data_IF_012459711844
#
_entry.id   IF_012459711844
#
_cell.length_a   1.000
_cell.length_b   1.000
_cell.length_c   1.000
_cell.angle_alpha   90.00
_cell.angle_beta   90.00
_cell.angle_gamma   90.00
#
_symmetry.space_group_name_H-M   'P 1'
#
loop_
_entity.id
_entity.type
_entity.pdbx_description
1 polymer ?
#
# COMPACT_ATOMS: atom_id res chain seq x y z
N UNK A 1 46.68 -4.13 39.67
CA UNK A 1 45.66 -3.07 39.95
C UNK A 1 43.99 -3.48 39.68
N UNK A 2 43.46 -4.19 40.16
CA UNK A 2 42.01 -4.45 40.93
C UNK A 2 41.55 -3.15 40.77
N UNK A 3 39.78 -2.81 40.14
CA UNK A 3 39.14 -4.11 40.76
C UNK A 3 38.02 -4.39 39.69
N UNK A 4 37.42 -5.80 39.78
CA UNK A 4 35.97 -5.54 39.13
C UNK A 4 34.71 -4.96 40.47
N UNK A 5 33.81 -4.66 40.02
CA UNK A 5 32.40 -4.45 40.37
C UNK A 5 31.79 -4.79 40.14
N UNK A 6 30.80 -5.94 41.23
CA UNK A 6 30.07 -6.83 40.51
C UNK A 6 28.64 -6.23 40.48
N UNK A 7 27.41 -6.12 39.81
CA UNK A 7 26.31 -5.74 39.82
C UNK A 7 25.39 -6.89 39.43
N UNK A 8 25.72 -8.00 38.77
CA UNK A 8 25.32 -9.63 38.96
C UNK A 8 24.84 -9.58 40.34
N UNK A 9 23.57 -9.70 40.17
CA UNK A 9 23.00 -11.19 41.17
C UNK A 9 22.02 -9.99 42.29
N UNK A 10 20.42 -10.06 41.58
CA UNK A 10 19.50 -10.19 42.75
C UNK A 10 18.07 -10.59 41.55
N UNK A 11 17.90 -11.12 41.03
CA UNK A 11 16.71 -11.72 40.57
C UNK A 11 16.57 -13.56 40.91
N UNK A 12 16.95 -14.49 41.83
CA UNK A 12 16.82 -15.47 41.79
C UNK A 12 16.38 -15.65 43.98
N UNK A 13 15.38 -14.86 44.02
CA UNK A 13 14.91 -15.70 45.36
C UNK A 13 13.20 -15.85 45.56
N UNK A 14 12.52 -15.97 44.20
CA UNK A 14 11.25 -16.46 44.47
C UNK A 14 10.81 -17.86 44.27
N UNK A 15 11.33 -19.04 43.98
CA UNK A 15 11.57 -20.18 44.34
C UNK A 15 11.55 -21.26 45.02
N UNK A 16 10.97 -20.90 46.62
CA UNK A 16 11.30 -21.95 47.55
C UNK A 16 10.57 -21.49 48.72
N UNK A 17 9.01 -21.28 48.46
CA UNK A 17 8.13 -22.42 49.52
C UNK A 17 6.85 -22.56 49.08
N UNK A 18 6.50 -23.78 48.60
CA UNK A 18 5.37 -24.57 48.46
C UNK A 18 5.34 -26.30 49.01
N UNK A 19 6.00 -26.34 50.05
CA UNK A 19 6.14 -27.93 50.83
C UNK A 19 5.21 -28.40 50.66
N UNK A 20 5.22 -29.84 50.20
CA UNK A 20 4.03 -30.69 49.87
C UNK A 20 3.37 -30.86 51.46
N UNK A 21 2.15 -31.26 51.42
CA UNK A 21 0.98 -31.78 52.68
C UNK A 21 0.51 -32.92 51.78
N UNK A 22 0.88 -34.05 52.28
CA UNK A 22 -0.37 -35.04 51.59
C UNK A 22 -1.09 -35.45 53.01
N UNK A 23 -2.26 -35.01 52.45
CA UNK A 23 -3.56 -35.40 53.47
C UNK A 23 -4.02 -36.48 53.09
N UNK A 24 -4.20 -37.41 53.75
CA UNK A 24 -4.86 -38.59 53.63
C UNK A 24 -6.39 -38.64 53.54
N UNK A 25 -7.35 -39.07 52.72
CA UNK A 25 -8.44 -39.88 52.84
C UNK A 25 -9.78 -39.54 53.63
N UNK A 26 -10.83 -39.22 52.88
CA UNK A 26 -11.94 -39.75 52.72
C UNK A 26 -13.00 -39.45 51.89
N UNK A 27 -12.95 -40.70 51.43
CA UNK A 27 -14.49 -40.45 50.30
C UNK A 27 -15.45 -41.18 51.40
N UNK A 28 -16.86 -40.36 51.11
CA UNK A 28 -18.12 -41.29 50.94
C UNK A 28 -18.83 -40.20 50.88
N UNK A 29 -20.71 -40.92 50.27
CA UNK A 29 -21.25 -39.74 49.52
C UNK A 29 -22.14 -38.74 49.95
N UNK A 30 -23.30 -38.06 48.89
CA UNK A 30 -24.32 -38.25 48.27
C UNK A 30 -25.40 -36.82 48.66
N UNK A 31 -25.77 -35.95 47.74
CA UNK A 31 -27.21 -35.70 47.46
C UNK A 31 -26.83 -34.07 48.54
N UNK A 32 -27.61 -33.63 47.51
CA UNK A 32 -28.33 -32.30 46.66
C UNK A 32 -27.59 -31.01 45.77
N UNK A 33 -27.45 -31.36 45.08
CA UNK A 33 -27.50 -30.15 43.72
C UNK A 33 -28.30 -30.61 42.86
N UNK A 34 -29.56 -29.48 42.60
CA UNK A 34 -30.94 -30.03 42.20
C UNK A 34 -30.48 -29.89 40.67
N UNK A 35 -30.66 -31.11 40.39
CA UNK A 35 -30.25 -31.48 38.76
C UNK A 35 -30.91 -30.08 37.21
N UNK A 36 -30.91 -29.37 37.41
CA UNK A 36 -30.94 -28.45 36.10
C UNK A 36 -29.63 -28.67 34.78
N UNK A 37 -30.02 -29.78 34.23
CA UNK A 37 -29.22 -30.40 33.00
C UNK A 37 -30.02 -29.36 32.06
N UNK A 38 -28.82 -28.76 31.72
CA UNK A 38 -29.09 -27.61 30.45
C UNK A 38 -29.95 -28.67 29.37
N UNK A 39 -30.98 -28.25 29.29
CA UNK A 39 -31.80 -28.57 28.22
C UNK A 39 -31.02 -28.43 26.46
N UNK A 40 -30.20 -28.83 26.07
CA UNK A 40 -29.39 -28.72 25.31
C UNK A 40 -30.00 -29.49 24.32
N UNK A 41 -30.73 -28.94 23.91
CA UNK A 41 -31.56 -29.83 22.07
C UNK A 41 -30.60 -29.20 21.49
N UNK A 42 -29.97 -30.73 20.68
CA UNK A 42 -28.86 -30.42 19.69
C UNK A 42 -29.14 -29.97 17.97
N UNK A 43 -28.53 -29.01 17.34
CA UNK A 43 -28.76 -29.07 16.58
C UNK A 43 -29.07 -30.28 15.26
N UNK A 44 -30.07 -30.53 14.66
CA UNK A 44 -29.95 -31.26 13.80
C UNK A 44 -29.54 -31.40 12.41
N UNK A 45 -28.68 -32.48 12.07
CA UNK A 45 -27.76 -32.13 10.77
C UNK A 45 -28.93 -31.70 9.55
N UNK A 46 -29.91 -32.12 9.02
CA UNK A 46 -30.93 -31.47 8.96
C UNK A 46 -30.73 -29.42 8.56
N UNK A 47 -31.15 -29.44 9.55
CA UNK A 47 -31.36 -28.11 9.91
C UNK A 47 -29.45 -27.27 9.15
N UNK A 48 -28.50 -27.77 9.71
CA UNK A 48 -27.32 -27.05 8.91
C UNK A 48 -27.50 -27.55 7.48
N UNK A 49 -28.13 -28.67 6.50
CA UNK A 49 -27.91 -28.29 5.46
C UNK A 49 -28.92 -27.53 4.58
N UNK A 50 -30.04 -27.29 5.50
CA UNK A 50 -30.90 -26.38 4.71
C UNK A 50 -30.66 -24.95 5.02
N UNK A 51 -30.09 -24.33 6.48
CA UNK A 51 -28.91 -23.32 5.99
C UNK A 51 -28.50 -22.73 5.24
N UNK A 52 -27.40 -23.81 5.16
CA UNK A 52 -26.36 -24.18 4.16
C UNK A 52 -26.38 -24.23 2.59
N UNK A 53 -27.74 -24.55 2.03
CA UNK A 53 -28.44 -24.57 1.29
C UNK A 53 -28.60 -22.74 0.65
N UNK A 54 -29.46 -22.43 1.52
CA UNK A 54 -30.03 -20.74 1.13
C UNK A 54 -28.84 -20.45 1.34
N UNK A 55 -27.53 -20.39 1.94
CA UNK A 55 -27.04 -19.16 2.22
C UNK A 55 -25.99 -19.32 0.79
N UNK A 56 -25.65 -20.63 0.06
CA UNK A 56 -25.06 -20.98 -0.91
C UNK A 56 -25.82 -20.00 -2.18
N UNK A 57 -27.02 -20.08 -2.09
CA UNK A 57 -27.97 -19.46 -3.20
C UNK A 57 -27.96 -17.84 -3.04
N UNK A 58 -27.98 -17.58 -1.79
CA UNK A 58 -27.77 -16.44 -1.45
C UNK A 58 -26.33 -15.25 -2.14
N UNK A 59 -25.41 -16.05 -1.35
CA UNK A 59 -23.91 -15.93 -1.96
C UNK A 59 -23.49 -15.85 -3.54
N UNK A 60 -24.45 -16.99 -4.13
CA UNK A 60 -24.21 -17.04 -5.87
C UNK A 60 -24.72 -15.74 -6.22
N UNK A 61 -26.16 -15.17 -5.70
CA UNK A 61 -26.50 -14.17 -6.40
C UNK A 61 -25.83 -12.76 -5.82
N UNK A 62 -25.15 -12.79 -4.81
CA UNK A 62 -24.52 -11.44 -4.29
C UNK A 62 -23.26 -11.11 -4.58
N UNK A 63 -22.89 -12.19 -5.16
CA UNK A 63 -20.96 -12.22 -5.64
C UNK A 63 -20.50 -11.65 -6.74
N UNK A 64 -20.91 -11.56 -7.84
CA UNK A 64 -20.67 -10.61 -8.67
C UNK A 64 -20.79 -9.13 -8.65
N UNK A 65 -22.25 -8.58 -7.56
CA UNK A 65 -22.75 -7.57 -7.61
C UNK A 65 -21.67 -6.77 -6.48
N UNK A 66 -21.23 -7.36 -5.68
CA UNK A 66 -20.31 -7.31 -4.66
C UNK A 66 -18.69 -6.86 -5.30
N UNK A 67 -18.61 -8.07 -5.86
CA UNK A 67 -17.21 -7.15 -6.74
C UNK A 67 -17.29 -5.96 -7.75
N UNK A 68 -18.37 -6.38 -8.35
CA UNK A 68 -18.48 -4.71 -8.99
C UNK A 68 -18.48 -3.51 -8.27
N UNK A 69 -19.05 -3.47 -6.91
CA UNK A 69 -19.33 -2.56 -6.19
C UNK A 69 -17.25 -1.99 -5.84
N UNK A 70 -16.79 -2.99 -5.41
CA UNK A 70 -14.76 -3.38 -4.96
C UNK A 70 -14.33 -2.37 -6.06
N UNK A 71 -14.63 -3.33 -7.31
CA UNK A 71 -13.95 -2.54 -7.99
C UNK A 71 -13.66 -1.11 -8.61
N UNK A 72 -15.10 -0.30 -8.48
CA UNK A 72 -15.60 0.79 -8.78
C UNK A 72 -14.74 1.23 -7.30
N UNK A 73 -14.65 1.13 -6.50
CA UNK A 73 -14.29 1.76 -5.31
C UNK A 73 -12.64 2.10 -5.41
N UNK A 74 -12.19 1.03 -5.86
CA UNK A 74 -10.56 1.07 -6.32
C UNK A 74 -10.35 1.77 -7.43
N UNK A 75 -11.27 2.05 -8.42
CA UNK A 75 -11.30 3.06 -9.57
C UNK A 75 -11.48 4.31 -8.79
N UNK A 76 -12.13 4.58 -8.22
CA UNK A 76 -12.19 5.90 -7.07
C UNK A 76 -11.29 5.89 -6.77
N UNK A 77 -10.73 5.21 -5.59
CA UNK A 77 -9.27 5.50 -5.15
C UNK A 77 -8.37 5.68 -6.05
N UNK A 78 -8.23 5.11 -6.92
CA UNK A 78 -6.77 5.14 -8.38
C UNK A 78 -6.80 6.72 -8.57
N UNK A 79 -8.04 7.25 -8.66
CA UNK A 79 -8.61 8.35 -9.37
C UNK A 79 -8.29 9.43 -8.28
N UNK A 80 -8.27 9.36 -7.33
CA UNK A 80 -7.98 10.26 -5.81
C UNK A 80 -6.22 10.52 -6.01
N UNK A 81 -5.90 9.01 -6.09
CA UNK A 81 -4.33 9.27 -6.18
C UNK A 81 -3.46 9.91 -7.36
N UNK A 82 -4.18 9.42 -8.35
CA UNK A 82 -3.39 10.30 -9.33
C UNK A 82 -3.63 12.13 -9.16
N UNK A 83 -4.27 12.21 -8.83
CA UNK A 83 -4.52 13.59 -8.08
C UNK A 83 -3.87 13.95 -7.34
N UNK A 84 -3.94 13.14 -6.31
CA UNK A 84 -2.58 13.85 -5.30
C UNK A 84 -1.40 13.77 -5.78
N UNK A 85 -1.07 12.45 -6.20
CA UNK A 85 0.17 13.23 -7.58
C UNK A 85 0.55 13.73 -7.54
N UNK A 86 -0.28 14.00 -9.27
CA UNK A 86 -0.52 15.63 -9.68
C UNK A 86 -0.07 17.19 -8.76
N UNK A 87 -1.11 17.37 -7.79
CA UNK A 87 -1.03 18.28 -7.11
C UNK A 87 0.66 17.97 -6.30
N UNK A 88 0.73 17.16 -5.83
CA UNK A 88 2.55 16.88 -5.21
C UNK A 88 3.41 17.53 -6.02
N UNK A 89 3.29 17.10 -7.64
CA UNK A 89 4.79 17.38 -8.52
C UNK A 89 4.14 18.69 -8.96
N UNK A 90 2.98 19.83 -8.99
CA UNK A 90 3.15 20.77 -9.25
C UNK A 90 3.45 21.75 -7.91
N UNK A 91 3.30 21.05 -6.95
CA UNK A 91 4.05 21.56 -5.64
C UNK A 91 5.73 21.51 -5.38
N UNK A 92 6.45 20.60 -5.59
CA UNK A 92 7.55 20.06 -6.37
C UNK A 92 7.60 21.35 -6.79
N UNK A 93 6.95 21.50 -8.18
CA UNK A 93 7.41 22.62 -9.43
C UNK A 93 7.49 23.94 -8.66
N UNK A 94 6.57 24.50 -8.02
CA UNK A 94 6.30 25.48 -7.08
C UNK A 94 7.40 25.62 -6.66
N UNK A 95 7.72 24.70 -5.43
CA UNK A 95 9.05 25.15 -4.57
C UNK A 95 10.19 25.27 -5.03
N UNK A 96 10.50 24.14 -5.93
CA UNK A 96 11.80 24.39 -6.36
C UNK A 96 11.97 24.96 -8.28
N UNK A 97 11.25 25.42 -8.38
CA UNK A 97 11.45 26.11 -9.84
C UNK A 97 11.88 24.92 -11.00
N UNK A 98 11.88 23.38 -10.57
CA UNK A 98 12.51 22.21 -10.98
C UNK A 98 11.39 21.30 -11.60
N UNK A 99 11.58 21.08 -12.70
CA UNK A 99 10.26 19.68 -12.83
C UNK A 99 11.50 18.02 -12.37
N UNK A 100 10.76 17.04 -11.85
CA UNK A 100 11.28 15.84 -11.94
C UNK A 100 11.13 15.16 -13.27
N UNK A 101 12.31 14.28 -12.98
CA UNK A 101 12.78 13.48 -13.99
C UNK A 101 13.76 14.44 -15.33
N UNK A 102 14.16 15.62 -14.69
CA UNK A 102 14.79 16.34 -15.74
C UNK A 102 16.43 15.94 -16.26
N UNK A 103 16.83 14.67 -15.35
CA UNK A 103 18.48 14.67 -15.16
C UNK A 103 18.57 12.93 -15.79
N UNK A 104 17.64 12.30 -16.40
CA UNK A 104 18.14 10.25 -16.69
C UNK A 104 18.89 11.24 -18.04
N UNK A 105 20.15 10.16 -18.31
CA UNK A 105 20.44 10.06 -19.46
C UNK A 105 20.30 9.46 -20.78
N UNK A 106 18.42 8.73 -20.74
CA UNK A 106 18.09 8.14 -21.54
C UNK A 106 17.02 8.56 -22.57
N UNK A 107 16.42 9.54 -22.82
CA UNK A 107 15.58 10.35 -23.26
C UNK A 107 14.29 10.27 -23.38
N UNK A 108 13.69 9.18 -22.70
CA UNK A 108 12.92 8.93 -22.20
C UNK A 108 12.33 8.60 -20.44
N UNK A 109 11.88 9.42 -20.09
CA UNK A 109 12.23 9.34 -18.14
C UNK A 109 10.87 9.22 -17.48
N UNK A 110 10.79 8.16 -17.31
CA UNK A 110 8.78 7.60 -16.62
C UNK A 110 9.79 8.02 -14.84
N UNK A 111 8.50 8.57 -14.50
CA UNK A 111 8.37 8.32 -13.16
C UNK A 111 7.52 7.33 -12.83
N UNK A 112 8.34 6.17 -11.85
CA UNK A 112 7.20 5.46 -11.30
C UNK A 112 7.41 5.36 -9.64
N UNK A 113 6.19 5.04 -9.48
CA UNK A 113 5.69 4.54 -7.83
C UNK A 113 6.36 3.17 -7.68
N UNK A 114 5.85 2.87 -6.61
CA UNK A 114 5.93 1.06 -5.60
C UNK A 114 5.14 0.58 -6.81
N UNK A 115 5.03 -0.66 -6.62
CA UNK A 115 4.47 -1.39 -7.34
C UNK A 115 4.76 -2.60 -8.63
N UNK A 116 4.39 -3.02 -9.00
CA UNK A 116 4.94 -3.32 -10.76
C UNK A 116 4.56 -2.37 -11.72
N UNK A 117 5.66 -2.40 -12.27
CA UNK A 117 6.29 -1.39 -13.72
C UNK A 117 7.03 -2.57 -14.42
N UNK A 118 7.41 -2.10 -16.26
CA UNK A 118 6.36 -3.13 -17.01
C UNK A 118 5.65 -3.67 -17.59
N UNK A 119 4.20 -2.62 -17.89
CA UNK A 119 3.22 -3.31 -18.16
C UNK A 119 2.95 -3.69 -19.43
N UNK A 120 1.84 -4.43 -19.94
CA UNK A 120 1.41 -4.90 -21.47
C UNK A 120 1.15 -3.91 -21.68
N UNK A 121 0.76 -3.63 -23.23
CA UNK A 121 0.25 -2.78 -23.88
C UNK A 121 0.99 -1.69 -24.33
N UNK A 122 0.63 -0.44 -25.07
CA UNK A 122 1.36 1.08 -25.52
C UNK A 122 2.95 1.13 -24.29
N UNK A 123 3.55 1.58 -24.49
CA UNK A 123 4.73 1.96 -24.33
C UNK A 123 4.69 2.74 -23.40
N UNK A 124 4.76 2.64 -22.02
CA UNK A 124 5.27 2.92 -20.22
C UNK A 124 6.36 2.82 -20.22
N UNK A 125 6.77 3.07 -18.94
CA UNK A 125 7.74 3.11 -18.21
C UNK A 125 8.38 1.27 -18.32
N UNK A 126 9.21 0.74 -18.26
CA UNK A 126 9.68 -0.40 -17.75
C UNK A 126 10.39 -0.15 -16.57
N UNK A 127 10.76 -1.41 -16.14
CA UNK A 127 11.51 -1.52 -14.48
C UNK A 127 13.06 -0.71 -14.98
N UNK A 128 13.27 -0.68 -16.30
CA UNK A 128 14.95 -0.27 -17.03
C UNK A 128 14.56 1.55 -17.07
N UNK A 129 14.36 1.62 -17.11
CA UNK A 129 13.12 3.34 -17.99
C UNK A 129 12.62 3.98 -16.68
N UNK A 130 12.10 3.15 -15.40
CA UNK A 130 11.35 4.27 -14.20
C UNK A 130 12.20 4.48 -13.25
N UNK A 131 12.59 6.10 -13.25
CA UNK A 131 13.02 6.42 -11.75
C UNK A 131 12.15 6.49 -10.82
N UNK A 132 12.72 6.34 -9.90
CA UNK A 132 11.58 6.02 -8.66
C UNK A 132 10.52 7.30 -8.31
N UNK A 133 9.73 7.74 -8.53
CA UNK A 133 8.93 8.95 -8.16
C UNK A 133 9.64 9.31 -6.63
N UNK A 134 9.17 8.59 -5.66
CA UNK A 134 9.59 8.78 -4.07
C UNK A 134 10.81 9.35 -4.08
N UNK A 135 11.75 9.16 -4.98
CA UNK A 135 13.28 9.49 -4.80
C UNK A 135 12.97 11.59 -5.36
N UNK A 136 12.07 12.21 -5.98
CA UNK A 136 11.59 13.35 -5.83
C UNK A 136 10.79 13.71 -5.11
N UNK A 137 9.65 13.14 -4.79
CA UNK A 137 8.35 13.48 -3.97
C UNK A 137 8.58 12.99 -1.80
N UNK A 138 9.50 12.50 -1.78
CA UNK A 138 9.71 11.40 -0.68
C UNK A 138 11.24 12.22 -0.09
N UNK A 139 12.07 11.73 -1.01
CA UNK A 139 13.57 11.60 -0.18
C UNK A 139 14.72 12.62 -0.48
N UNK A 140 14.02 13.10 -1.69
CA UNK A 140 14.67 13.90 -2.17
C UNK A 140 16.45 14.05 -2.67
N UNK A 141 16.19 12.21 -3.36
CA UNK A 141 17.39 12.03 -4.03
C UNK A 141 17.13 11.45 -5.30
N UNK A 142 16.35 12.46 -6.50
CA UNK A 142 16.54 12.57 -7.88
C UNK A 142 18.03 11.78 -8.67
N UNK A 143 17.81 11.59 -9.68
CA UNK A 143 18.74 10.67 -10.59
C UNK A 143 19.33 9.43 -10.27
N UNK A 144 20.28 9.02 -11.09
CA UNK A 144 21.13 8.41 -10.79
C UNK A 144 22.46 8.38 -9.42
N UNK A 145 22.40 9.70 -9.30
CA UNK A 145 23.69 9.68 -8.18
C UNK A 145 22.99 10.68 -7.43
N UNK A 146 23.03 10.17 -6.26
CA UNK A 146 22.62 10.27 -4.66
C UNK A 146 23.09 11.59 -4.23
N UNK A 147 23.68 12.69 -4.85
CA UNK A 147 23.91 14.18 -4.20
C UNK A 147 24.16 15.22 -5.57
N UNK A 148 24.25 15.21 -6.85
CA UNK A 148 24.45 15.95 -7.51
C UNK A 148 23.24 16.39 -8.15
N UNK A 149 22.07 15.68 -8.20
CA UNK A 149 21.25 16.15 -8.52
C UNK A 149 19.95 16.61 -7.90
N UNK A 150 20.02 15.95 -6.31
CA UNK A 150 18.86 16.48 -5.68
C UNK A 150 18.80 18.03 -5.99
N UNK A 151 17.23 18.31 -5.34
CA UNK A 151 17.21 19.71 -5.53
C UNK A 151 17.24 20.57 -4.54
N UNK A 152 17.44 21.90 -4.24
CA UNK A 152 18.39 22.69 -3.73
C UNK A 152 17.55 22.61 -2.06
N UNK A 153 18.65 22.30 -1.10
CA UNK A 153 17.94 21.92 0.32
C UNK A 153 18.03 23.53 0.79
N UNK A 154 18.73 24.65 0.70
CA UNK A 154 18.47 26.07 0.98
C UNK A 154 17.64 27.02 -0.02
N UNK A 155 18.19 28.32 0.48
CA UNK A 155 16.92 29.48 -0.25
C UNK A 155 15.91 29.49 -0.62
N UNK A 156 15.24 30.00 -1.55
CA UNK A 156 13.68 30.30 -1.58
C UNK A 156 13.33 29.39 -2.17
N UNK A 157 14.19 28.48 -3.32
CA UNK A 157 13.66 27.79 -4.19
C UNK A 157 14.33 26.15 -3.94
N UNK A 158 13.97 26.09 -2.23
CA UNK A 158 14.47 24.88 -1.44
C UNK A 158 13.20 24.01 -1.86
N UNK A 159 13.54 22.68 -1.84
CA UNK A 159 12.98 21.90 -1.53
C UNK A 159 12.19 21.87 -0.36
N UNK A 160 10.98 21.71 -0.45
CA UNK A 160 10.15 21.40 1.21
C UNK A 160 9.56 20.66 1.73
N UNK A 161 9.91 19.17 1.26
CA UNK A 161 9.36 18.54 2.31
C UNK A 161 9.83 17.04 1.69
N UNK A 162 9.50 15.79 2.42
CA UNK A 162 8.51 14.81 1.66
C UNK A 162 7.06 15.54 1.40
N UNK A 163 6.42 15.67 0.33
CA UNK A 163 5.45 16.21 -0.40
C UNK A 163 4.25 14.97 -0.23
N UNK A 164 4.67 13.83 -0.11
CA UNK A 164 4.12 12.73 1.28
C UNK A 164 4.77 11.81 1.70
N UNK A 165 4.28 11.30 2.70
CA UNK A 165 5.09 9.92 3.33
C UNK A 165 5.12 8.65 3.19
N UNK A 166 4.43 8.43 2.26
CA UNK A 166 4.44 7.36 1.48
C UNK A 166 3.52 7.03 0.21
N UNK A 167 4.40 6.64 -1.11
CA UNK A 167 4.11 6.33 -2.04
C UNK A 167 3.40 4.95 -2.03
N UNK A 168 2.22 4.53 -2.14
CA UNK A 168 1.63 3.27 -2.47
C UNK A 168 1.39 2.79 -3.63
N UNK A 169 1.40 1.68 -4.46
CA UNK A 169 1.06 0.76 -5.09
C UNK A 169 -0.39 1.54 -5.35
N UNK A 170 -0.88 1.49 -6.70
CA UNK A 170 -2.45 1.36 -6.84
C UNK A 170 -3.16 0.39 -6.65
N UNK A 171 -4.48 0.47 -6.32
CA UNK A 171 -5.47 -0.84 -6.12
C UNK A 171 -5.37 -2.20 -6.56
N UNK A 172 -4.84 -2.12 -7.54
CA UNK A 172 -4.05 -3.77 -8.38
C UNK A 172 -2.86 -4.27 -7.75
N UNK A 173 -2.07 -3.53 -7.18
CA UNK A 173 -0.36 -3.66 -7.16
C UNK A 173 0.38 -3.00 -8.27
N UNK A 174 -0.13 -2.51 -9.47
CA UNK A 174 0.28 -2.01 -10.29
C UNK A 174 1.14 -0.21 -9.62
N UNK A 175 2.52 -0.03 -10.39
CA UNK A 175 2.85 1.11 -10.23
C UNK A 175 2.19 2.29 -11.32
N UNK A 176 1.88 3.30 -10.31
CA UNK A 176 1.25 5.07 -11.39
C UNK A 176 2.53 5.33 -11.91
N UNK A 177 2.28 5.71 -13.48
CA UNK A 177 3.44 6.26 -13.95
C UNK A 177 3.53 7.49 -14.81
N UNK A 178 4.41 8.17 -14.73
CA UNK A 178 4.51 9.57 -15.04
C UNK A 178 5.29 9.77 -16.45
N UNK A 179 5.05 10.09 -17.67
CA UNK A 179 5.80 10.57 -18.69
C UNK A 179 6.84 12.06 -18.15
N UNK A 180 7.79 12.10 -17.56
CA UNK A 180 8.53 13.05 -17.08
C UNK A 180 8.66 14.06 -18.31
N UNK A 181 9.33 13.36 -19.56
CA UNK A 181 10.06 14.01 -20.72
C UNK A 181 9.11 14.80 -21.41
N UNK A 182 7.78 14.84 -21.05
CA UNK A 182 6.86 15.68 -21.46
C UNK A 182 6.75 17.54 -20.77
N UNK A 183 7.34 16.93 -19.45
CA UNK A 183 6.72 18.17 -18.49
C UNK A 183 7.74 19.02 -18.13
N UNK A 184 8.92 19.04 -19.26
CA UNK A 184 9.94 20.08 -18.95
C UNK A 184 9.34 21.10 -20.09
N UNK A 185 9.67 22.49 -19.70
CA UNK A 185 9.65 23.79 -20.12
C UNK A 185 9.36 23.97 -21.90
N UNK A 186 9.09 24.21 -22.49
CA UNK A 186 8.81 24.65 -23.61
C UNK A 186 8.34 22.95 -24.60
N UNK A 187 7.82 21.88 -23.88
CA UNK A 187 6.90 20.83 -24.38
C UNK A 187 5.58 21.23 -24.26
N UNK A 188 5.19 20.94 -25.51
CA UNK A 188 3.25 20.93 -25.68
C UNK A 188 2.91 19.92 -25.44
N UNK A 189 3.15 19.24 -25.18
CA UNK A 189 2.69 17.23 -25.17
C UNK A 189 2.17 17.76 -23.81
N UNK A 190 1.22 17.02 -23.73
CA UNK A 190 0.32 16.46 -22.51
C UNK A 190 1.10 15.57 -21.58
N UNK A 191 1.28 15.46 -20.14
CA UNK A 191 1.88 15.00 -19.32
C UNK A 191 0.60 14.15 -18.30
N UNK A 192 0.86 12.81 -18.35
CA UNK A 192 -0.22 11.94 -17.64
C UNK A 192 0.57 11.86 -16.32
N UNK A 193 -0.18 11.85 -15.38
CA UNK A 193 -0.27 10.90 -14.62
C UNK A 193 -1.37 9.58 -14.44
N UNK A 194 -0.77 8.06 -14.65
CA UNK A 194 -1.68 7.62 -15.11
C UNK A 194 -1.44 5.78 -13.51
N UNK A 195 -2.29 5.30 -13.90
CA UNK A 195 -2.15 3.79 -13.52
C UNK A 195 -2.90 2.94 -14.78
N UNK A 196 -2.53 1.67 -14.76
CA UNK A 196 -3.34 0.53 -15.58
C UNK A 196 -3.88 0.14 -15.59
N UNK A 197 -4.92 0.38 -14.17
CA UNK A 197 -6.16 -0.10 -13.96
C UNK A 197 -5.77 -1.68 -13.26
N UNK A 198 -7.11 -2.23 -13.38
CA UNK A 198 -7.51 -3.73 -13.64
C UNK A 198 -6.87 -4.84 -14.23
N UNK A 199 -6.55 -4.09 -15.55
CA UNK A 199 -6.48 -5.47 -16.16
C UNK A 199 -4.47 -5.47 -16.60
N UNK A 200 -4.23 -4.24 -15.70
CA UNK A 200 -2.66 -4.41 -15.84
C UNK A 200 -1.63 -4.27 -17.23
N UNK A 201 -2.57 -3.62 -18.12
CA UNK A 201 -1.96 -3.26 -19.44
C UNK A 201 -2.11 -1.48 -20.07
N UNK A 202 -1.71 -0.42 -20.12
CA UNK A 202 -1.72 0.45 -20.94
C UNK A 202 -2.15 0.53 -22.01
N UNK A 203 -3.55 0.89 -22.34
CA UNK A 203 -4.02 1.03 -23.80
C UNK A 203 -4.20 2.45 -23.94
N UNK A 204 -3.95 3.46 -23.28
CA UNK A 204 -3.45 5.17 -22.98
C UNK A 204 -1.99 5.28 -23.98
N UNK A 205 -1.94 5.76 -24.90
CA UNK A 205 -0.51 5.91 -25.46
C UNK A 205 0.03 7.42 -24.86
N UNK A 206 1.12 7.36 -24.60
CA UNK A 206 2.06 8.62 -23.81
C UNK A 206 1.56 10.01 -24.33
N UNK A 207 0.86 9.56 -25.58
CA UNK A 207 0.90 10.85 -26.48
C UNK A 207 -0.67 11.51 -26.69
N UNK A 208 -1.53 10.48 -26.05
CA UNK A 208 -2.79 10.49 -26.24
C UNK A 208 -3.58 11.60 -25.82
N UNK A 209 -4.86 12.38 -26.10
CA UNK A 209 -4.89 13.24 -25.46
C UNK A 209 -6.10 12.78 -24.89
N UNK A 210 -6.86 11.72 -24.50
CA UNK A 210 -7.70 11.28 -23.62
C UNK A 210 -7.29 9.74 -23.06
N UNK A 211 -7.72 9.43 -22.07
CA UNK A 211 -7.78 7.90 -21.79
C UNK A 211 -8.42 7.10 -22.68
N UNK A 212 -7.86 5.45 -22.50
CA UNK A 212 -8.61 4.25 -22.76
C UNK A 212 -8.82 3.48 -22.20
N UNK A 213 -9.99 2.33 -22.51
CA UNK A 213 -9.70 1.19 -21.43
C UNK A 213 -10.49 1.76 -20.28
N UNK A 214 -9.63 0.82 -19.47
CA UNK A 214 -9.94 0.72 -18.30
C UNK A 214 -8.52 1.78 -16.82
N UNK A 215 -7.66 2.22 -17.96
CA UNK A 215 -6.85 2.86 -17.33
C UNK A 215 -7.26 4.42 -16.51
N UNK A 216 -6.67 4.90 -15.39
CA UNK A 216 -6.99 5.98 -14.70
C UNK A 216 -6.33 7.10 -14.38
N UNK A 217 -6.32 8.43 -15.10
CA UNK A 217 -4.79 9.06 -14.87
C UNK A 217 -5.58 10.55 -15.17
N UNK A 218 -4.92 11.52 -14.52
CA UNK A 218 -4.99 12.80 -14.83
C UNK A 218 -3.96 13.37 -15.44
N UNK A 219 -4.22 14.61 -16.12
CA UNK A 219 -3.09 15.32 -16.99
C UNK A 219 -2.50 16.69 -16.05
N UNK A 220 -1.18 16.51 -16.14
CA UNK A 220 -0.30 17.81 -15.07
C UNK A 220 -0.06 18.67 -16.67
N UNK A 221 -0.50 19.62 -17.01
CA UNK A 221 -0.35 20.26 -18.20
C UNK A 221 -1.09 19.72 -19.18
#
# INVERSE_FOLDING_TARGET
MLLYSKSTIVVLQQQKSIRGEKMSSKQKPDAMLDRIGPNSKGFTLVEIIVILAVISILVAILTPTVLKYIDEARGDRAGEDVKSISAMINDLIKDTGKYPGNKLESGNTFLCSTGNVGLSGQTWGTTADCEDLANHLVTNSPGTTATSDDYPSSGKFRWKGPYITNLSEDPWGNGYQINASTLVGGNTSVTWVISAGPDGTFQTSVTSTSLSGDDVGVRIK
#
